data_IF_164818274242
#
_entry.id   IF_164818274242
#
_cell.length_a   1.000
_cell.length_b   1.000
_cell.length_c   1.000
_cell.angle_alpha   90.00
_cell.angle_beta   90.00
_cell.angle_gamma   90.00
#
_symmetry.space_group_name_H-M   'P 1'
#
loop_
_entity.id
_entity.type
_entity.pdbx_description
1 polymer ?
#
# COMPACT_ATOMS: atom_id res chain seq x y z
N UNK A 1 11.64 14.86 20.94
CA UNK A 1 11.54 13.67 20.46
C UNK A 1 10.73 14.36 18.92
N UNK A 2 11.34 14.57 17.79
CA UNK A 2 10.27 15.20 17.00
C UNK A 2 9.59 14.23 16.32
N UNK A 3 7.94 14.49 15.98
CA UNK A 3 7.42 13.68 15.55
C UNK A 3 7.19 12.94 14.18
N UNK A 4 7.03 11.41 14.00
CA UNK A 4 7.03 10.75 12.90
C UNK A 4 6.67 11.82 11.75
N UNK A 5 6.78 11.78 10.58
CA UNK A 5 5.90 12.76 9.60
C UNK A 5 4.65 11.66 9.41
N UNK A 6 3.70 12.64 9.35
CA UNK A 6 2.48 11.69 8.87
C UNK A 6 1.98 11.00 7.38
N UNK A 7 1.49 10.47 7.32
CA UNK A 7 0.86 9.44 6.02
C UNK A 7 -0.63 9.91 5.81
N UNK A 8 -0.58 10.33 5.03
CA UNK A 8 -2.54 9.83 4.49
C UNK A 8 -2.55 8.52 4.12
N UNK A 9 -4.10 8.11 4.54
CA UNK A 9 -4.50 7.17 3.60
C UNK A 9 -5.35 7.49 2.66
N UNK A 10 -5.34 8.61 2.38
CA UNK A 10 -6.38 9.17 0.90
C UNK A 10 -7.79 9.10 1.42
N UNK A 11 -7.89 8.59 3.07
CA UNK A 11 -9.75 9.05 3.07
C UNK A 11 -9.16 9.61 4.00
N UNK A 12 -10.00 11.18 3.95
CA UNK A 12 -9.96 12.19 4.88
C UNK A 12 -10.63 11.44 6.63
N UNK A 13 -11.85 11.16 6.35
CA UNK A 13 -12.52 10.73 7.76
C UNK A 13 -11.56 9.55 8.30
N UNK A 14 -10.99 8.58 7.57
CA UNK A 14 -10.01 7.32 7.96
C UNK A 14 -8.66 8.52 8.99
N UNK A 15 -8.33 9.44 7.89
CA UNK A 15 -6.80 10.14 8.30
C UNK A 15 -7.17 10.59 9.97
N UNK A 16 -8.53 11.45 10.01
CA UNK A 16 -9.37 11.39 11.16
C UNK A 16 -8.90 10.90 12.52
N UNK A 17 -9.78 10.00 12.01
CA UNK A 17 -10.06 8.84 13.29
C UNK A 17 -8.66 8.04 13.83
N UNK A 18 -7.67 8.10 12.95
CA UNK A 18 -6.45 7.37 13.07
C UNK A 18 -5.46 8.33 13.81
N UNK A 19 -5.61 9.71 13.66
CA UNK A 19 -4.75 10.55 13.85
C UNK A 19 -3.53 10.41 12.36
N UNK A 20 -3.68 10.62 11.42
CA UNK A 20 -2.67 9.93 10.48
C UNK A 20 -2.07 8.51 10.96
N UNK A 21 -1.21 7.86 9.73
CA UNK A 21 -0.12 7.09 9.73
C UNK A 21 0.53 7.50 10.00
N UNK A 22 1.73 7.11 10.35
CA UNK A 22 2.87 7.67 10.37
C UNK A 22 4.18 7.22 9.62
N UNK A 23 5.39 7.75 9.37
CA UNK A 23 6.27 7.30 8.39
C UNK A 23 7.16 6.25 8.83
N UNK A 24 7.01 4.55 8.50
CA UNK A 24 7.71 3.67 8.82
C UNK A 24 6.62 2.69 9.50
N UNK A 25 5.26 2.95 9.48
CA UNK A 25 4.02 1.87 9.77
C UNK A 25 4.16 0.55 8.78
N UNK A 26 3.89 -0.53 9.59
CA UNK A 26 4.11 -1.25 8.70
C UNK A 26 2.07 -1.58 8.96
N UNK A 27 1.42 -1.23 8.01
CA UNK A 27 -0.36 -1.53 8.00
C UNK A 27 -0.86 -2.29 7.56
N UNK A 28 -1.57 -3.50 8.55
CA UNK A 28 -1.80 -5.06 8.23
C UNK A 28 -3.67 -4.32 8.18
N UNK A 29 -4.28 -4.73 6.66
CA UNK A 29 -5.28 -5.08 7.06
C UNK A 29 -5.77 -6.43 6.95
N UNK A 30 -6.95 -6.86 7.80
CA UNK A 30 -7.81 -8.57 7.75
C UNK A 30 -8.77 -7.25 6.96
N UNK A 31 -9.17 -8.48 5.93
CA UNK A 31 -10.45 -8.10 5.56
C UNK A 31 -11.26 -9.69 5.09
N UNK A 32 -12.72 -9.53 4.53
CA UNK A 32 -13.20 -10.87 4.29
C UNK A 32 -12.90 -11.07 2.94
N UNK A 33 -12.66 -10.41 1.66
CA UNK A 33 -12.69 -10.19 0.03
C UNK A 33 -11.41 -8.81 -0.18
N UNK A 34 -10.94 -9.34 -1.24
CA UNK A 34 -9.64 -8.58 -1.75
C UNK A 34 -10.51 -7.06 -2.52
N UNK A 35 -11.44 -7.10 -2.84
CA UNK A 35 -12.21 -5.76 -3.03
C UNK A 35 -12.09 -5.05 -2.43
N UNK A 36 -12.46 -5.06 -0.83
CA UNK A 36 -12.24 -4.49 0.06
C UNK A 36 -11.45 -3.85 0.75
N UNK A 37 -10.00 -4.84 0.70
CA UNK A 37 -8.83 -4.23 0.81
C UNK A 37 -8.58 -3.18 -0.65
N UNK A 38 -8.83 -3.36 -1.69
CA UNK A 38 -8.68 -2.22 -2.98
C UNK A 38 -9.19 -1.22 -2.26
N UNK A 39 -9.95 -1.12 -1.99
CA UNK A 39 -11.27 0.07 -1.14
C UNK A 39 -10.33 1.11 -0.48
N UNK A 40 -9.45 0.70 0.53
CA UNK A 40 -8.11 1.24 1.23
C UNK A 40 -6.82 1.63 -0.05
N UNK A 41 -6.75 0.85 -0.60
CA UNK A 41 -5.00 0.33 -1.28
C UNK A 41 -5.47 1.69 -2.30
N UNK A 42 -6.28 1.53 -3.25
CA UNK A 42 -6.73 2.84 -4.55
C UNK A 42 -6.12 4.22 -3.82
N UNK A 43 -6.53 5.01 -2.98
CA UNK A 43 -6.53 6.07 -2.29
C UNK A 43 -6.00 6.41 -1.73
N UNK A 44 -4.85 5.56 -0.99
CA UNK A 44 -3.20 5.57 -0.48
C UNK A 44 -2.16 5.66 -1.80
N UNK A 45 -2.51 4.74 -2.56
CA UNK A 45 -1.96 4.68 -4.22
C UNK A 45 -2.21 6.12 -4.86
N UNK A 46 -2.82 6.43 -4.48
CA UNK A 46 -3.29 7.84 -5.74
C UNK A 46 -2.46 8.90 -4.90
N UNK A 47 -3.14 9.13 -3.68
CA UNK A 47 -2.18 10.02 -2.48
C UNK A 47 -0.54 9.87 -2.47
N UNK A 48 -0.06 8.98 -2.77
CA UNK A 48 1.23 8.57 -2.68
C UNK A 48 1.91 9.34 -3.99
N UNK A 49 1.14 8.69 -5.20
CA UNK A 49 1.98 9.06 -6.36
C UNK A 49 1.63 10.36 -6.73
N UNK A 50 0.46 11.54 -5.97
CA UNK A 50 0.65 12.65 -5.84
C UNK A 50 1.49 13.39 -5.48
N UNK A 51 1.66 12.91 -4.55
CA UNK A 51 2.90 13.50 -3.89
C UNK A 51 4.65 12.74 -4.30
N UNK A 52 4.68 12.85 -5.10
CA UNK A 52 5.68 11.79 -6.09
C UNK A 52 6.71 11.22 -4.88
N UNK A 53 5.69 10.01 -4.07
CA UNK A 53 6.02 8.84 -3.32
C UNK A 53 6.73 7.80 -4.25
N UNK A 54 8.01 7.46 -3.97
CA UNK A 54 8.15 6.17 -4.66
C UNK A 54 6.79 4.75 -4.17
N UNK A 55 6.52 4.42 -5.04
CA UNK A 55 5.67 3.34 -4.90
C UNK A 55 6.39 1.98 -5.53
N UNK A 56 6.52 1.22 -4.56
CA UNK A 56 6.80 -0.22 -4.58
C UNK A 56 5.44 -1.44 -4.49
N UNK A 57 5.37 -2.18 -5.74
CA UNK A 57 4.42 -3.28 -5.22
C UNK A 57 5.31 -4.20 -5.11
N UNK A 58 5.09 -5.12 -3.72
CA UNK A 58 5.64 -6.85 -4.58
C UNK A 58 4.17 -7.61 -5.01
N UNK A 59 4.36 -8.28 -5.69
CA UNK A 59 3.42 -8.82 -6.58
C UNK A 59 3.57 -10.41 -6.24
N UNK A 60 2.87 -11.15 -5.29
CA UNK A 60 3.36 -12.45 -5.83
C UNK A 60 1.51 -13.41 -5.14
N UNK A 61 0.40 -12.77 -4.19
CA UNK A 61 -0.66 -13.58 -4.61
C UNK A 61 -1.61 -14.39 -5.95
N UNK A 62 -2.32 -14.87 -5.69
CA UNK A 62 -3.18 -15.73 -7.18
C UNK A 62 -4.65 -14.50 -7.28
N UNK A 63 -4.85 -14.19 -6.62
CA UNK A 63 -5.85 -13.17 -6.65
C UNK A 63 -5.50 -12.36 -7.68
N UNK A 64 -6.46 -11.50 -8.65
CA UNK A 64 -5.81 -10.51 -9.71
C UNK A 64 -5.60 -9.07 -8.76
N UNK A 65 -4.43 -8.52 -9.75
CA UNK A 65 -3.63 -7.38 -9.18
C UNK A 65 -4.09 -6.02 -8.66
N UNK A 66 -3.75 -5.82 -8.10
CA UNK A 66 -4.37 -4.32 -7.52
C UNK A 66 -4.45 -3.48 -7.96
N UNK A 67 -2.98 -3.64 -8.68
CA UNK A 67 -2.37 -2.09 -8.82
C UNK A 67 -2.09 -2.78 -10.83
N UNK A 68 -2.32 -1.67 -11.84
CA UNK A 68 -1.95 -1.58 -12.83
C UNK A 68 -0.17 -1.45 -12.88
N UNK A 69 0.17 -2.02 -14.16
CA UNK A 69 1.59 -1.31 -14.45
C UNK A 69 1.54 0.09 -14.80
N UNK A 70 2.36 1.34 -13.90
CA UNK A 70 2.27 2.46 -14.59
C UNK A 70 4.09 2.78 -14.34
N UNK A 71 4.38 3.88 -14.84
CA UNK A 71 6.10 4.49 -15.14
C UNK A 71 6.24 4.50 -13.45
N UNK A 72 5.00 5.30 -13.11
CA UNK A 72 5.32 5.37 -11.45
C UNK A 72 5.06 4.69 -10.83
N UNK A 73 4.96 3.11 -10.65
CA UNK A 73 4.70 2.25 -9.80
C UNK A 73 5.69 0.92 -10.02
N UNK A 74 6.49 0.74 -9.36
CA UNK A 74 7.82 -0.13 -9.17
C UNK A 74 6.87 -1.77 -8.70
N UNK A 75 6.70 -2.70 -9.65
CA UNK A 75 6.08 -3.91 -9.56
C UNK A 75 6.95 -5.16 -9.50
N UNK A 76 7.34 -5.25 -8.46
CA UNK A 76 7.83 -6.55 -8.71
C UNK A 76 6.93 -7.85 -8.30
N UNK A 77 7.52 -8.59 -9.09
CA UNK A 77 6.62 -10.13 -9.67
C UNK A 77 7.48 -11.26 -9.12
N UNK A 78 7.11 -12.02 -7.64
CA UNK A 78 7.75 -12.53 -7.09
C UNK A 78 7.03 -14.38 -6.77
N UNK A 79 7.62 -15.30 -7.13
CA UNK A 79 7.15 -16.29 -6.86
C UNK A 79 7.68 -16.65 -5.02
N UNK A 80 6.40 -16.95 -4.39
CA UNK A 80 6.04 -17.22 -3.39
C UNK A 80 6.31 -18.60 -2.73
N UNK A 81 5.85 -19.39 -4.46
CA UNK A 81 6.93 -20.90 -3.32
C UNK A 81 7.98 -20.91 -3.80
N UNK A 82 8.96 -20.65 -4.12
CA UNK A 82 10.54 -20.95 -4.28
C UNK A 82 11.18 -20.76 -3.19
N UNK A 83 10.25 -20.66 -2.16
CA UNK A 83 11.14 -20.58 -0.75
C UNK A 83 12.20 -19.70 -0.82
N UNK A 84 13.35 -19.48 0.36
CA UNK A 84 14.46 -18.67 0.51
C UNK A 84 15.92 -19.46 0.22
N UNK A 85 15.79 -20.39 -0.22
CA UNK A 85 17.11 -20.89 -0.59
C UNK A 85 16.87 -21.32 -2.03
N UNK A 86 18.47 -20.54 -2.69
CA UNK A 86 18.51 -20.69 -4.09
C UNK A 86 20.19 -20.97 -3.98
#
# INVERSE_FOLDING_TARGET
MAPFAQVSTGINGLDEILNYLQMGDNVVFQVDNIEDYKKFVDPYVETALARNQRLVYMRFANHPALLSASPSIKVYKLNANQGFES
#
